data_IF_127580822780
#
_entry.id   IF_127580822780
#
_cell.length_a   1.000
_cell.length_b   1.000
_cell.length_c   1.000
_cell.angle_alpha   90.00
_cell.angle_beta   90.00
_cell.angle_gamma   90.00
#
_symmetry.space_group_name_H-M   'P 1'
#
loop_
_entity.id
_entity.type
_entity.pdbx_description
1 polymer ?
#
# COMPACT_ATOMS: atom_id res chain seq x y z
N UNK A 1 -15.32 46.86 9.27
CA UNK A 1 -15.49 45.25 8.91
C UNK A 1 -14.69 44.73 8.63
N UNK A 2 -15.18 43.77 9.45
CA UNK A 2 -13.60 42.68 9.23
C UNK A 2 -13.32 41.64 8.43
N UNK A 3 -11.99 41.59 8.27
CA UNK A 3 -11.26 40.86 6.72
C UNK A 3 -11.66 39.50 7.45
N UNK A 4 -12.62 38.43 6.66
CA UNK A 4 -12.80 37.07 6.85
C UNK A 4 -11.82 36.44 5.67
N UNK A 5 -10.38 36.21 6.86
CA UNK A 5 -9.77 35.17 6.04
C UNK A 5 -9.75 33.75 5.99
N UNK A 6 -10.24 32.86 4.77
CA UNK A 6 -10.38 32.07 4.26
C UNK A 6 -9.54 31.10 4.63
N UNK A 7 -9.57 30.18 6.19
CA UNK A 7 -8.37 29.23 6.57
C UNK A 7 -8.55 28.05 5.31
N UNK A 8 -8.05 28.06 4.24
CA UNK A 8 -7.86 26.90 3.61
C UNK A 8 -7.54 25.63 4.23
N UNK A 9 -8.74 25.36 4.64
CA UNK A 9 -8.48 23.67 5.11
C UNK A 9 -8.14 22.59 4.68
N UNK A 10 -6.25 22.77 5.15
CA UNK A 10 -5.58 21.51 4.56
C UNK A 10 -6.54 20.51 4.65
N UNK A 11 -6.11 19.87 3.77
CA UNK A 11 -6.95 18.55 3.54
C UNK A 11 -6.14 17.81 4.15
N UNK A 12 -7.03 17.02 4.93
CA UNK A 12 -5.85 16.00 6.10
C UNK A 12 -6.50 14.60 5.30
N UNK A 13 -4.71 14.77 4.67
CA UNK A 13 -4.59 12.84 3.73
C UNK A 13 -5.06 12.10 4.60
N UNK A 14 -6.17 11.37 4.41
CA UNK A 14 -7.08 9.94 4.69
C UNK A 14 -5.52 9.44 5.23
N UNK A 15 -5.01 9.13 6.06
CA UNK A 15 -4.13 7.51 6.09
C UNK A 15 -4.61 6.54 6.07
N UNK A 16 -4.24 5.51 5.23
CA UNK A 16 -4.69 4.54 4.76
C UNK A 16 -4.90 3.60 6.19
N UNK A 17 -5.45 3.09 6.76
CA UNK A 17 -5.50 2.13 8.18
C UNK A 17 -5.38 0.77 7.24
N UNK A 18 -3.52 -0.13 7.73
CA UNK A 18 -3.44 -1.59 7.11
C UNK A 18 -4.00 -2.34 8.68
N UNK A 19 -4.98 -3.40 7.89
CA UNK A 19 -5.77 -4.53 8.97
C UNK A 19 -5.02 -5.72 8.59
N UNK A 20 -4.25 -6.27 8.10
CA UNK A 20 -3.24 -7.57 7.84
C UNK A 20 -3.54 -7.91 6.67
N UNK A 21 -5.04 -7.43 6.15
CA UNK A 21 -5.52 -7.85 4.62
C UNK A 21 -4.96 -6.89 3.72
N UNK A 22 -4.31 -6.90 2.27
CA UNK A 22 -4.87 -5.83 1.28
C UNK A 22 -2.98 -5.09 1.39
N UNK A 23 -1.98 -5.83 1.99
CA UNK A 23 -1.15 -5.27 2.09
C UNK A 23 -0.15 -4.14 0.93
N UNK A 24 -0.83 -4.77 0.28
CA UNK A 24 -0.31 -4.19 -1.48
C UNK A 24 -1.10 -2.69 -1.66
N UNK A 25 -1.89 -3.08 -1.93
CA UNK A 25 -3.16 -2.07 -1.60
C UNK A 25 -2.48 -0.68 -0.48
N UNK A 26 -2.32 -1.38 -0.06
CA UNK A 26 -2.11 -0.20 1.64
C UNK A 26 -0.77 0.44 1.69
N UNK A 27 0.67 -0.52 0.92
CA UNK A 27 1.42 -0.03 0.64
C UNK A 27 2.11 0.49 -0.70
N UNK A 28 1.09 0.75 -1.65
CA UNK A 28 1.24 1.94 -2.75
C UNK A 28 0.56 3.49 -2.05
N UNK A 29 -0.59 3.42 -1.18
CA UNK A 29 -1.22 4.33 -0.81
C UNK A 29 0.07 5.25 0.07
N UNK A 30 0.43 4.35 1.04
CA UNK A 30 1.21 4.82 1.78
C UNK A 30 2.20 5.35 1.15
N UNK A 31 3.06 4.84 -0.13
CA UNK A 31 4.06 5.26 -0.65
C UNK A 31 4.31 6.70 -1.36
N UNK A 32 2.74 6.44 -2.22
CA UNK A 32 2.16 8.04 -2.47
C UNK A 32 2.02 8.93 -1.46
N UNK A 33 1.70 8.72 -0.68
CA UNK A 33 1.78 9.37 0.82
C UNK A 33 3.02 10.18 1.35
N UNK A 34 3.41 9.28 1.27
CA UNK A 34 5.14 9.07 2.21
C UNK A 34 6.30 9.92 0.97
N UNK A 35 5.54 10.22 -0.25
CA UNK A 35 6.05 10.76 -1.73
C UNK A 35 5.84 12.05 -1.94
N UNK A 36 4.39 12.19 -1.30
CA UNK A 36 3.84 13.79 -1.01
C UNK A 36 4.16 14.66 -0.06
N UNK A 37 5.19 14.28 0.90
CA UNK A 37 5.72 14.74 1.78
C UNK A 37 7.21 14.64 1.82
N UNK A 38 7.92 14.47 1.01
CA UNK A 38 9.21 14.21 0.74
C UNK A 38 9.81 13.12 1.62
N UNK A 39 9.38 12.23 1.80
CA UNK A 39 10.01 11.11 2.54
C UNK A 39 9.97 9.74 2.11
N UNK A 40 9.46 9.91 1.16
CA UNK A 40 9.64 7.87 0.67
C UNK A 40 11.36 7.30 0.60
N UNK A 41 12.14 8.54 -0.21
CA UNK A 41 13.52 8.42 0.25
C UNK A 41 14.13 7.78 1.54
N UNK A 42 13.33 8.43 2.70
CA UNK A 42 13.97 8.14 3.68
C UNK A 42 13.48 6.64 4.71
N UNK A 43 12.49 6.10 3.57
CA UNK A 43 11.81 4.89 3.98
C UNK A 43 12.73 3.84 3.55
N UNK A 44 13.60 4.07 2.18
CA UNK A 44 13.77 3.09 0.66
C UNK A 44 15.00 2.93 0.87
N UNK A 45 16.01 4.55 1.26
CA UNK A 45 17.13 4.73 1.42
C UNK A 45 18.17 4.76 3.09
N UNK A 46 18.94 4.28 3.06
CA UNK A 46 19.62 4.48 4.41
C UNK A 46 20.79 5.67 3.97
N UNK A 47 20.61 6.74 4.66
CA UNK A 47 21.14 7.72 4.65
C UNK A 47 22.96 7.24 5.18
N UNK A 48 23.44 7.39 4.38
CA UNK A 48 24.74 7.74 4.72
C UNK A 48 25.43 8.62 5.62
N UNK A 49 26.13 8.56 6.76
CA UNK A 49 25.92 9.91 7.73
C UNK A 49 27.06 11.01 7.13
N UNK A 50 25.82 11.81 7.00
CA UNK A 50 25.63 13.23 6.26
C UNK A 50 27.36 13.70 7.16
N UNK A 51 28.08 14.38 6.82
CA UNK A 51 29.34 15.23 6.93
C UNK A 51 28.88 16.24 7.84
N UNK A 52 27.76 16.78 7.47
CA UNK A 52 27.26 17.76 7.76
C UNK A 52 25.86 17.61 8.82
N UNK A 53 26.06 18.45 10.15
CA UNK A 53 24.95 18.12 11.26
C UNK A 53 23.45 18.81 11.50
N UNK A 54 23.78 19.61 10.29
CA UNK A 54 22.65 20.46 9.96
C UNK A 54 21.44 19.82 9.34
N UNK A 55 22.37 18.47 7.99
CA UNK A 55 21.44 17.63 7.11
C UNK A 55 21.34 16.36 8.25
N UNK A 56 21.87 16.13 9.29
CA UNK A 56 21.53 14.91 9.90
C UNK A 56 20.46 15.01 11.03
N UNK A 57 20.48 16.59 11.35
CA UNK A 57 19.15 16.72 12.31
C UNK A 57 17.70 17.32 11.24
N UNK A 58 17.89 17.46 10.66
CA UNK A 58 16.86 17.65 9.16
C UNK A 58 16.61 16.01 8.97
N UNK A 59 17.29 15.05 8.85
CA UNK A 59 17.10 13.57 8.06
C UNK A 59 15.99 13.15 9.69
N UNK A 60 16.83 12.80 10.61
CA UNK A 60 16.25 12.57 11.96
C UNK A 60 14.70 13.37 11.76
N UNK A 61 14.42 14.46 12.12
CA UNK A 61 13.18 14.84 12.12
C UNK A 61 12.32 14.53 11.03
N UNK A 62 12.47 14.59 9.51
CA UNK A 62 11.86 13.52 8.46
C UNK A 62 11.56 12.41 8.98
N UNK A 63 12.14 11.30 9.90
CA UNK A 63 12.38 10.19 9.85
C UNK A 63 11.52 9.60 10.81
N UNK A 64 11.27 10.54 11.76
CA UNK A 64 10.09 11.05 12.82
C UNK A 64 9.21 11.30 12.49
N UNK A 65 8.92 11.91 11.33
CA UNK A 65 7.54 11.98 10.62
C UNK A 65 7.23 10.99 9.83
N UNK A 66 7.88 10.32 9.18
CA UNK A 66 7.43 9.24 8.72
C UNK A 66 7.11 8.14 9.19
N UNK A 67 8.00 7.76 10.46
CA UNK A 67 7.74 6.84 11.34
C UNK A 67 6.32 6.91 11.99
N UNK A 68 5.77 8.04 12.35
CA UNK A 68 4.95 8.45 13.15
C UNK A 68 3.29 8.27 12.01
N UNK A 69 3.48 8.74 10.82
CA UNK A 69 2.59 8.03 9.59
C UNK A 69 2.41 6.83 9.56
N UNK A 70 3.44 5.82 9.28
CA UNK A 70 3.83 4.72 9.03
C UNK A 70 2.97 4.17 10.21
N UNK A 71 3.16 4.63 11.78
CA UNK A 71 2.61 3.89 13.05
C UNK A 71 0.95 4.43 13.28
N UNK A 72 0.61 5.10 12.57
CA UNK A 72 -0.86 5.88 12.38
C UNK A 72 -1.54 4.91 11.44
N UNK A 73 -0.91 4.60 10.01
CA UNK A 73 -1.64 3.97 9.00
C UNK A 73 -1.75 2.09 9.25
N UNK A 74 -1.35 1.76 10.35
CA UNK A 74 -1.80 0.57 11.10
C UNK A 74 -2.65 -0.18 12.04
N UNK A 75 -3.62 -1.17 12.05
CA UNK A 75 -4.56 -1.23 13.03
C UNK A 75 -2.92 -1.87 14.06
N UNK A 76 -4.10 -1.42 15.59
CA UNK A 76 -3.16 -2.08 16.80
C UNK A 76 -2.58 -3.56 16.75
N UNK A 77 -3.31 -4.02 16.01
CA UNK A 77 -2.43 -5.41 15.65
C UNK A 77 -1.09 -6.04 14.58
N UNK A 78 -1.33 -4.76 14.07
CA UNK A 78 0.19 -4.83 13.24
C UNK A 78 1.01 -3.78 13.82
N UNK A 79 0.25 -2.88 14.32
CA UNK A 79 1.84 -1.64 15.15
C UNK A 79 2.47 -2.98 16.08
N UNK A 80 1.70 -3.97 17.01
CA UNK A 80 2.69 -4.58 17.46
C UNK A 80 3.80 -4.94 17.03
N UNK A 81 3.75 -5.27 16.08
CA UNK A 81 4.84 -6.11 15.21
C UNK A 81 6.05 -4.79 15.29
N UNK A 82 5.60 -3.39 14.72
CA UNK A 82 6.80 -2.54 14.36
C UNK A 82 6.70 -1.92 15.84
N UNK A 83 6.67 -2.32 16.57
CA UNK A 83 6.71 -1.51 18.06
C UNK A 83 8.22 -0.87 18.92
N UNK A 84 8.97 -2.23 17.87
CA UNK A 84 10.55 -2.04 18.92
C UNK A 84 10.81 -1.06 17.50
N UNK A 85 10.43 -0.90 16.42
CA UNK A 85 11.51 -0.04 15.06
C UNK A 85 11.56 1.24 15.83
N UNK A 86 12.97 1.57 15.53
CA UNK A 86 13.16 3.19 15.86
C UNK A 86 13.60 4.04 14.91
N UNK A 87 13.44 3.46 13.97
CA UNK A 87 13.03 4.54 12.53
C UNK A 87 12.48 3.93 11.50
N UNK A 88 11.66 4.80 10.50
CA UNK A 88 10.70 4.45 9.77
C UNK A 88 10.74 3.33 8.98
N UNK A 89 12.58 3.25 8.01
CA UNK A 89 12.92 2.25 7.66
C UNK A 89 12.56 0.77 8.10
N UNK A 90 13.11 0.90 9.37
CA UNK A 90 12.61 -0.73 10.39
C UNK A 90 11.62 -1.04 10.04
N UNK A 91 10.79 0.03 10.61
CA UNK A 91 9.06 0.10 10.51
C UNK A 91 8.57 -0.67 9.22
N UNK A 92 8.96 0.06 7.97
CA UNK A 92 8.60 -0.22 6.81
C UNK A 92 9.17 -2.07 6.23
N UNK A 93 10.78 -2.06 6.59
CA UNK A 93 10.97 -3.25 6.36
C UNK A 93 10.35 -4.60 6.72
N UNK A 94 10.00 -4.36 8.40
CA UNK A 94 8.94 -4.87 9.10
C UNK A 94 8.20 -5.44 8.14
N UNK A 95 7.14 -4.75 8.09
CA UNK A 95 5.66 -4.77 7.28
C UNK A 95 6.15 -4.97 6.29
N UNK A 96 7.21 -5.24 5.28
CA UNK A 96 7.20 -5.81 3.98
C UNK A 96 7.46 -7.48 4.05
N UNK A 97 8.77 -7.57 4.96
CA UNK A 97 8.70 -8.96 5.29
C UNK A 97 7.45 -9.71 5.90
N UNK A 98 6.90 -9.00 6.61
CA UNK A 98 6.08 -10.20 6.96
C UNK A 98 4.75 -10.01 6.18
N UNK A 99 4.21 -9.46 5.29
CA UNK A 99 3.26 -8.94 4.54
C UNK A 99 3.45 -8.81 2.98
N UNK A 100 4.68 -8.73 2.47
CA UNK A 100 4.55 -8.70 1.02
C UNK A 100 5.07 -10.48 0.05
N UNK A 101 4.89 -11.44 1.43
CA UNK A 101 3.87 -12.75 0.85
C UNK A 101 2.67 -12.06 0.02
N UNK A 102 1.50 -11.36 0.87
CA UNK A 102 0.58 -11.51 0.02
C UNK A 102 0.92 -11.00 -1.92
N UNK A 103 2.17 -10.67 -2.11
CA UNK A 103 2.48 -10.95 -3.60
C UNK A 103 2.33 -11.74 -4.13
N UNK A 104 2.88 -12.40 -3.83
CA UNK A 104 2.73 -13.94 -3.75
C UNK A 104 1.66 -14.73 -3.99
N UNK A 105 0.97 -14.32 -2.90
CA UNK A 105 -0.82 -14.89 -3.34
C UNK A 105 -1.47 -14.29 -4.13
N UNK A 106 -1.34 -12.81 -4.57
CA UNK A 106 -1.50 -12.63 -5.94
C UNK A 106 -1.23 -13.25 -6.83
N UNK A 107 -0.31 -13.56 -7.61
CA UNK A 107 0.05 -14.10 -8.56
C UNK A 107 -0.56 -15.75 -8.33
N UNK A 108 -0.69 -16.44 -6.85
CA UNK A 108 -1.48 -17.77 -6.87
C UNK A 108 -3.07 -17.35 -7.29
N UNK A 109 -3.81 -16.00 -6.57
CA UNK A 109 -4.92 -15.95 -7.16
C UNK A 109 -4.97 -15.28 -8.65
N UNK A 110 -4.16 -14.99 -9.50
CA UNK A 110 -4.11 -14.41 -10.80
C UNK A 110 -4.19 -16.35 -11.30
N UNK A 111 -3.63 -16.99 -11.21
CA UNK A 111 -3.47 -18.54 -11.49
C UNK A 111 -4.37 -19.35 -11.44
N UNK A 112 -4.99 -19.04 -10.09
CA UNK A 112 -6.45 -19.69 -10.26
C UNK A 112 -7.48 -19.22 -10.61
N UNK A 113 -7.26 -17.91 -10.95
CA UNK A 113 -8.56 -17.09 -11.66
C UNK A 113 -8.32 -17.46 -13.60
N UNK A 114 -7.28 -17.62 -14.03
CA UNK A 114 -6.72 -18.43 -15.49
C UNK A 114 -7.37 -19.82 -15.56
N UNK A 115 -6.69 -20.58 -14.78
CA UNK A 115 -7.96 -21.81 -14.37
C UNK A 115 -8.67 -21.41 -14.33
N UNK A 116 -9.93 -21.21 -13.93
CA UNK A 116 -11.44 -20.82 -13.50
C UNK A 116 -11.87 -20.77 -15.02
N UNK A 117 -11.10 -19.77 -15.46
CA UNK A 117 -11.42 -18.95 -16.82
C UNK A 117 -11.02 -19.94 -18.12
N UNK A 118 -10.10 -21.15 -17.83
CA UNK A 118 -10.04 -21.70 -19.57
C UNK A 118 -10.69 -23.29 -19.03
N UNK A 119 -10.92 -23.50 -17.52
CA UNK A 119 -12.37 -24.38 -17.05
C UNK A 119 -13.54 -23.39 -17.09
N UNK A 120 -13.73 -22.81 -17.52
CA UNK A 120 -14.93 -22.29 -17.24
C UNK A 120 -15.98 -22.65 -18.51
N UNK A 121 -17.05 -23.30 -18.38
CA UNK A 121 -17.97 -23.79 -19.06
C UNK A 121 -19.41 -23.40 -18.68
N UNK A 122 -20.32 -22.81 -19.86
CA UNK A 122 -21.76 -22.87 -19.14
C UNK A 122 -22.50 -23.95 -18.97
N UNK A 123 -23.43 -23.85 -17.81
CA UNK A 123 -24.05 -24.75 -17.27
C UNK A 123 -25.55 -25.31 -18.09
N UNK A 124 -26.42 -26.49 -18.02
CA UNK A 124 -26.89 -26.74 -18.26
C UNK A 124 -28.53 -26.06 -17.65
N UNK A 125 -29.00 -25.55 -18.47
CA UNK A 125 -30.36 -24.38 -17.86
C UNK A 125 -29.71 -23.10 -17.16
N UNK A 126 -28.53 -22.78 -17.46
CA UNK A 126 -27.90 -21.60 -17.32
C UNK A 126 -28.30 -20.74 -18.66
N UNK A 127 -29.28 -19.12 -18.22
CA UNK A 127 -28.69 -17.91 -19.25
C UNK A 127 -27.53 -17.80 -19.85
N UNK A 128 -27.81 -17.54 -21.20
CA UNK A 128 -26.52 -16.42 -21.69
C UNK A 128 -25.83 -15.61 -21.04
N UNK A 129 -27.21 -14.49 -20.33
CA UNK A 129 -26.72 -13.65 -19.86
C UNK A 129 -26.10 -13.62 -18.54
N UNK A 130 -25.82 -14.65 -17.69
CA UNK A 130 -25.96 -14.84 -16.23
C UNK A 130 -23.87 -15.42 -16.67
N UNK A 131 -24.11 -16.65 -17.65
CA UNK A 131 -22.63 -16.96 -17.95
C UNK A 131 -21.54 -15.78 -18.65
N UNK A 132 -21.90 -14.61 -19.18
CA UNK A 132 -21.67 -13.13 -20.03
C UNK A 132 -21.09 -13.03 -18.62
N UNK A 133 -21.91 -12.33 -17.62
CA UNK A 133 -21.69 -12.17 -16.30
C UNK A 133 -20.75 -12.36 -15.18
N UNK A 134 -20.83 -14.06 -15.53
CA UNK A 134 -19.41 -14.75 -14.37
C UNK A 134 -18.13 -14.27 -15.42
N UNK A 135 -18.56 -14.77 -16.83
CA UNK A 135 -17.12 -14.59 -17.76
C UNK A 135 -15.83 -12.97 -17.56
N UNK A 136 -17.38 -12.12 -17.55
CA UNK A 136 -16.98 -10.71 -17.23
C UNK A 136 -16.48 -10.55 -15.87
N UNK A 137 -16.59 -10.97 -14.41
CA UNK A 137 -16.80 -10.86 -13.37
C UNK A 137 -15.11 -11.58 -13.30
N UNK A 138 -14.59 -12.57 -13.80
CA UNK A 138 -13.44 -12.81 -13.84
C UNK A 138 -12.33 -12.75 -14.59
N UNK A 139 -12.55 -12.04 -15.75
CA UNK A 139 -11.74 -11.43 -16.70
C UNK A 139 -11.46 -9.65 -16.44
N UNK A 140 -12.82 -9.17 -15.75
CA UNK A 140 -12.27 -7.77 -14.43
C UNK A 140 -11.42 -8.14 -13.64
N UNK A 141 -11.27 -9.34 -12.70
CA UNK A 141 -10.57 -9.39 -11.88
C UNK A 141 -9.27 -9.90 -12.28
N UNK A 142 -9.06 -10.67 -13.33
CA UNK A 142 -8.06 -10.84 -13.70
C UNK A 142 -6.80 -9.99 -14.18
N UNK A 143 -7.80 -8.84 -15.07
CA UNK A 143 -6.98 -7.47 -15.90
C UNK A 143 -6.32 -6.76 -13.92
N UNK A 144 -7.24 -6.76 -13.25
CA UNK A 144 -7.33 -6.19 -11.91
C UNK A 144 -5.81 -6.37 -11.28
N UNK A 145 -5.30 -8.08 -11.66
CA UNK A 145 -4.53 -8.46 -10.82
C UNK A 145 -3.43 -8.55 -11.35
N UNK A 146 -3.47 -8.72 -13.32
CA UNK A 146 -2.41 -8.45 -13.79
C UNK A 146 -1.89 -7.39 -14.27
N UNK A 147 -2.74 -6.52 -14.22
CA UNK A 147 -1.73 -4.75 -13.92
C UNK A 147 -1.07 -4.54 -12.95
N UNK A 148 -1.54 -5.19 -11.69
CA UNK A 148 -0.90 -4.83 -10.96
C UNK A 148 0.48 -5.86 -10.53
N UNK A 149 0.82 -7.20 -11.03
CA UNK A 149 1.84 -7.40 -11.51
C UNK A 149 2.80 -6.57 -12.23
N UNK A 150 2.24 -5.95 -13.82
CA UNK A 150 2.93 -5.13 -14.11
C UNK A 150 3.57 -3.96 -13.74
N UNK A 151 2.95 -3.32 -12.43
CA UNK A 151 3.70 -2.33 -12.23
C UNK A 151 5.24 -2.73 -11.13
N UNK A 152 5.07 -4.22 -10.79
CA UNK A 152 6.24 -4.63 -10.25
C UNK A 152 7.91 -5.13 -10.93
N UNK A 153 7.56 -5.09 -12.50
CA UNK A 153 8.87 -5.42 -13.30
C UNK A 153 9.36 -4.03 -13.78
#
# INVERSE_FOLDING_TARGET
MGSNGNAMGTAQLLIPIFKEEGYEFWSIRMKTLLRSQDLLDLVEQSYADPDNEGKLQENRKKDSKALVIIQQAVHDNVFLRIAAATTSKQAWLILQKAFQGDSRVLVVKLQSLRRDFETLMMKNGESIADFLSQTTTIISQMQTYGQRLRIKL
#
